data_IF_391525020460
#
_entry.id   IF_391525020460
#
_cell.length_a   1.000
_cell.length_b   1.000
_cell.length_c   1.000
_cell.angle_alpha   90.00
_cell.angle_beta   90.00
_cell.angle_gamma   90.00
#
_symmetry.space_group_name_H-M   'P 1'
#
loop_
_entity.id
_entity.type
_entity.pdbx_description
1 polymer ?
#
# COMPACT_ATOMS: atom_id res chain seq x y z
N UNK A 1 10.29 -7.83 6.79
CA UNK A 1 8.92 -7.76 6.84
C UNK A 1 8.37 -6.95 7.03
N UNK A 2 8.41 -6.37 8.26
CA UNK A 2 7.80 -4.89 8.93
C UNK A 2 7.35 -4.08 8.11
N UNK A 3 8.20 -3.34 7.54
CA UNK A 3 7.91 -2.29 6.44
C UNK A 3 6.95 -2.65 5.34
N UNK A 4 6.90 -3.51 5.01
CA UNK A 4 5.84 -4.30 3.58
C UNK A 4 4.56 -3.99 4.30
N UNK A 5 4.32 -4.82 5.75
CA UNK A 5 3.44 -4.86 6.22
C UNK A 5 2.70 -3.61 6.61
N UNK A 6 3.09 -2.80 7.20
CA UNK A 6 2.83 -1.38 7.87
C UNK A 6 2.76 -0.32 6.42
N UNK A 7 3.66 -0.40 5.67
CA UNK A 7 3.20 0.47 4.33
C UNK A 7 2.08 0.04 3.41
N UNK A 8 2.15 -1.33 3.39
CA UNK A 8 0.56 -2.06 2.99
C UNK A 8 -0.12 -1.70 3.34
N UNK A 9 -0.30 -1.54 4.69
CA UNK A 9 -1.46 -1.62 5.78
C UNK A 9 -2.01 -0.33 5.72
N UNK A 10 -0.97 0.67 5.69
CA UNK A 10 -1.83 2.37 6.03
C UNK A 10 -2.07 2.59 4.70
N UNK A 11 -1.64 2.26 3.35
CA UNK A 11 -1.62 2.59 2.00
C UNK A 11 -2.75 2.00 1.95
N UNK A 12 -3.11 0.62 1.93
CA UNK A 12 -4.16 0.27 1.44
C UNK A 12 -5.73 0.88 2.64
N UNK A 13 -5.56 1.17 3.64
CA UNK A 13 -6.74 1.71 3.99
C UNK A 13 -7.26 2.39 4.00
N UNK A 14 -6.30 3.94 3.30
CA UNK A 14 -6.38 4.95 2.45
C UNK A 14 -7.88 5.53 1.87
N UNK A 15 -8.55 6.10 2.72
CA UNK A 15 -9.64 6.70 2.13
C UNK A 15 -9.97 8.04 1.93
N UNK A 16 -10.77 8.74 0.95
CA UNK A 16 -10.65 9.76 0.50
C UNK A 16 -10.56 11.23 1.93
N UNK A 17 -11.41 10.51 2.54
CA UNK A 17 -12.30 11.44 3.96
C UNK A 17 -10.71 12.16 4.24
N UNK A 18 -9.70 11.43 4.86
CA UNK A 18 -8.49 11.69 5.84
C UNK A 18 -7.46 11.61 4.47
N UNK A 19 -7.19 12.62 4.32
CA UNK A 19 -6.47 12.04 2.56
C UNK A 19 -4.69 12.22 3.33
N UNK A 20 -4.78 13.47 4.36
CA UNK A 20 -3.59 13.83 4.50
C UNK A 20 -3.41 12.98 6.38
N UNK A 21 -4.16 12.25 6.93
CA UNK A 21 -3.85 11.58 7.77
C UNK A 21 -3.22 10.36 7.80
N UNK A 22 -3.18 9.72 5.96
CA UNK A 22 -3.38 8.72 5.99
C UNK A 22 -1.91 9.06 5.04
N UNK A 23 -1.36 9.94 4.67
CA UNK A 23 -0.50 10.33 3.83
C UNK A 23 0.48 10.77 5.09
N UNK A 24 0.59 10.93 6.44
CA UNK A 24 1.58 10.94 7.25
C UNK A 24 1.49 9.78 8.09
N UNK A 25 0.63 8.61 8.05
CA UNK A 25 1.02 7.05 8.78
C UNK A 25 2.09 6.68 7.56
N UNK A 26 2.04 6.58 6.13
CA UNK A 26 2.86 5.78 5.04
C UNK A 26 4.11 6.82 4.61
N UNK A 27 4.35 8.12 4.66
CA UNK A 27 5.24 8.73 4.40
C UNK A 27 7.10 8.77 4.97
N UNK A 28 6.67 7.87 6.00
CA UNK A 28 8.22 7.49 6.85
C UNK A 28 8.56 6.04 6.25
N UNK A 29 7.58 5.35 5.13
CA UNK A 29 8.14 3.91 4.99
C UNK A 29 8.53 4.00 3.46
N UNK A 30 8.54 5.21 2.81
CA UNK A 30 9.12 5.45 1.69
C UNK A 30 10.13 6.30 1.33
N UNK A 31 10.47 6.52 -0.08
CA UNK A 31 11.61 7.48 -0.61
C UNK A 31 10.86 8.50 -0.65
N UNK A 32 11.86 9.56 -1.14
CA UNK A 32 11.64 10.78 -1.53
C UNK A 32 10.66 10.88 -3.12
N UNK A 33 11.46 9.87 -3.93
CA UNK A 33 10.81 9.41 -5.27
C UNK A 33 9.71 9.01 -5.35
N UNK A 34 9.27 7.79 -4.64
CA UNK A 34 8.22 7.52 -4.61
C UNK A 34 6.93 8.61 -3.82
N UNK A 35 7.49 9.25 -2.68
CA UNK A 35 6.75 10.41 -2.58
C UNK A 35 6.11 11.34 -2.90
N UNK A 36 7.33 11.78 -4.39
CA UNK A 36 7.26 12.75 -5.62
C UNK A 36 6.11 11.93 -6.04
N UNK A 37 5.84 10.60 -7.04
CA UNK A 37 5.50 9.75 -7.26
C UNK A 37 3.77 9.89 -7.29
N UNK A 38 3.54 9.77 -5.78
CA UNK A 38 2.30 9.05 -5.29
C UNK A 38 1.75 10.79 -4.95
N UNK A 39 2.87 11.98 -5.02
CA UNK A 39 2.16 13.50 -4.93
C UNK A 39 1.92 13.99 -6.31
N UNK A 40 2.23 13.50 -7.21
CA UNK A 40 1.63 13.69 -8.74
C UNK A 40 0.97 12.85 -9.00
N UNK A 41 0.40 11.51 -8.46
CA UNK A 41 -0.22 10.97 -9.02
C UNK A 41 -1.46 10.23 -7.81
N UNK A 42 -1.62 11.03 -6.64
CA UNK A 42 -2.92 10.91 -5.83
C UNK A 42 -4.32 11.72 -6.48
N UNK A 43 -4.46 11.21 -8.10
CA UNK A 43 -5.37 10.87 -8.83
C UNK A 43 -6.22 9.79 -9.34
N UNK A 44 -5.53 8.35 -8.46
CA UNK A 44 -6.50 7.47 -7.78
C UNK A 44 -7.65 8.29 -7.87
N UNK A 45 -8.67 7.54 -8.07
CA UNK A 45 -10.27 7.97 -8.24
C UNK A 45 -10.37 7.86 -7.36
N UNK A 46 -10.65 8.61 -6.08
CA UNK A 46 -11.21 8.72 -4.98
C UNK A 46 -12.72 9.13 -4.90
N UNK A 47 -13.23 9.27 -6.17
CA UNK A 47 -14.47 8.60 -6.73
C UNK A 47 -14.70 7.22 -6.46
N UNK A 48 -14.91 6.81 -5.05
CA UNK A 48 -16.22 6.80 -4.57
C UNK A 48 -15.41 6.92 -3.18
N UNK A 49 -16.62 7.40 -1.76
CA UNK A 49 -16.31 7.23 -0.81
C UNK A 49 -16.21 5.87 -0.22
N UNK A 50 -14.95 4.79 -0.22
CA UNK A 50 -15.37 3.70 0.18
C UNK A 50 -14.41 3.66 1.34
N UNK A 51 -14.78 2.64 2.49
CA UNK A 51 -13.77 2.46 3.38
C UNK A 51 -13.36 1.17 3.34
N UNK A 52 -11.89 1.04 3.44
CA UNK A 52 -11.04 -0.55 3.15
C UNK A 52 -10.61 -0.63 4.66
N UNK A 53 -10.96 -1.90 4.90
CA UNK A 53 -10.99 -2.46 5.82
C UNK A 53 -9.76 -3.84 5.73
N UNK A 54 -8.71 -4.03 6.33
CA UNK A 54 -7.34 -5.29 6.50
C UNK A 54 -8.36 -5.85 7.52
N UNK A 55 -8.41 -7.32 6.99
CA UNK A 55 -9.09 -8.46 7.41
C UNK A 55 -7.51 -9.27 7.74
N UNK A 56 -6.44 -9.03 7.16
CA UNK A 56 -5.63 -9.91 6.64
C UNK A 56 -3.88 -9.58 5.78
N UNK A 57 -3.31 -9.73 6.09
CA UNK A 57 -1.60 -9.39 5.32
C UNK A 57 -0.90 -10.61 5.40
N UNK A 58 -0.62 -11.34 4.32
CA UNK A 58 0.80 -12.32 3.66
C UNK A 58 1.65 -11.07 3.35
N UNK A 59 2.74 -11.46 3.80
CA UNK A 59 4.40 -10.89 3.18
C UNK A 59 5.09 -11.68 2.95
N UNK A 60 5.51 -11.70 1.42
CA UNK A 60 6.66 -12.80 1.21
C UNK A 60 7.67 -12.37 0.01
N UNK A 61 8.60 -13.15 0.28
CA UNK A 61 10.08 -12.55 -0.73
C UNK A 61 9.44 -12.86 -2.39
N UNK A 62 9.61 -12.30 -3.63
CA UNK A 62 9.60 -12.67 -4.73
C UNK A 62 10.73 -13.60 -5.17
N UNK A 63 10.39 -14.95 -5.95
CA UNK A 63 11.64 -15.80 -6.12
C UNK A 63 12.43 -14.99 -7.40
N UNK A 64 12.08 -13.94 -8.03
CA UNK A 64 12.49 -12.90 -8.90
C UNK A 64 13.93 -12.42 -7.74
N UNK A 65 14.98 -12.53 -7.69
CA UNK A 65 16.30 -11.71 -7.44
C UNK A 65 16.64 -11.04 -8.39
N UNK A 66 16.74 -9.55 -7.69
CA UNK A 66 17.07 -8.51 -8.14
C UNK A 66 18.30 -7.54 -7.24
N UNK A 67 19.26 -7.77 -8.06
CA UNK A 67 20.73 -7.10 -7.19
C UNK A 67 20.44 -5.53 -7.07
N UNK A 68 19.61 -4.88 -7.52
CA UNK A 68 19.22 -3.63 -7.27
C UNK A 68 18.49 -3.55 -5.93
N UNK A 69 17.64 -3.99 -5.47
CA UNK A 69 16.55 -3.82 -4.88
C UNK A 69 15.62 -5.30 -4.12
N UNK A 70 15.24 -4.79 -3.11
CA UNK A 70 14.48 -6.44 -2.31
C UNK A 70 12.97 -6.13 -3.25
N UNK A 71 12.62 -7.16 -3.72
CA UNK A 71 11.28 -7.05 -3.89
C UNK A 71 10.42 -7.80 -3.20
N UNK A 72 9.47 -7.75 -2.27
CA UNK A 72 8.41 -8.43 -1.43
C UNK A 72 6.97 -8.07 -1.69
N UNK A 73 6.19 -9.00 -1.77
CA UNK A 73 4.92 -8.92 -2.19
C UNK A 73 4.08 -9.06 -0.71
N UNK A 74 2.87 -8.13 -0.58
CA UNK A 74 2.07 -8.51 0.15
C UNK A 74 0.72 -8.29 -0.14
N UNK A 75 0.47 -9.59 -0.01
CA UNK A 75 -1.08 -9.97 -0.22
C UNK A 75 -2.42 -9.42 0.84
N UNK A 76 -3.04 -8.76 0.44
CA UNK A 76 -4.21 -8.13 1.68
C UNK A 76 -5.18 -8.48 1.39
N UNK A 77 -6.15 -9.26 2.46
CA UNK A 77 -7.55 -9.59 2.05
C UNK A 77 -8.14 -8.77 3.02
N UNK A 78 -8.80 -7.47 2.73
CA UNK A 78 -9.58 -6.90 3.47
C UNK A 78 -11.08 -6.85 2.80
N UNK A 79 -11.80 -5.80 3.30
CA UNK A 79 -12.86 -5.00 2.97
C UNK A 79 -13.44 -4.14 2.61
N UNK A 80 -14.02 -4.02 1.51
CA UNK A 80 -14.88 -2.61 0.81
C UNK A 80 -15.72 -2.31 1.34
N UNK A 81 -16.16 -1.18 2.33
CA UNK A 81 -17.44 -0.71 2.51
C UNK A 81 -17.72 0.61 2.11
N UNK A 82 -18.82 0.66 1.69
CA UNK A 82 -19.65 1.61 1.20
C UNK A 82 -19.43 3.26 2.17
N UNK A 83 -20.15 4.10 1.83
CA UNK A 83 -19.90 5.56 2.16
C UNK A 83 -20.59 5.63 3.87
N UNK A 84 -21.50 4.87 3.92
CA UNK A 84 -22.64 4.67 4.86
C UNK A 84 -22.11 3.26 5.80
N UNK A 85 -20.80 2.50 5.31
CA UNK A 85 -20.38 1.55 6.01
C UNK A 85 -21.74 -0.05 6.21
N UNK A 86 -22.45 0.15 5.33
CA UNK A 86 -23.66 -0.72 5.51
C UNK A 86 -23.17 -1.77 4.80
N UNK A 87 -22.70 -2.02 3.27
CA UNK A 87 -22.05 -2.85 2.52
C UNK A 87 -21.16 -3.15 2.36
N UNK A 88 -20.88 -4.77 2.50
CA UNK A 88 -19.69 -5.08 2.93
C UNK A 88 -19.08 -6.15 1.41
N UNK A 89 -18.12 -5.58 0.90
CA UNK A 89 -17.32 -6.59 -0.30
C UNK A 89 -15.86 -7.07 -0.08
N UNK A 90 -15.73 -8.37 0.35
CA UNK A 90 -14.40 -8.97 0.43
C UNK A 90 -13.85 -8.83 -1.33
N UNK A 91 -12.51 -8.57 -0.85
CA UNK A 91 -11.11 -7.44 -1.80
C UNK A 91 -10.36 -8.43 -1.43
N UNK A 92 -9.46 -9.38 -2.57
CA UNK A 92 -8.00 -9.82 -2.40
C UNK A 92 -7.08 -8.53 -3.36
N UNK A 93 -5.93 -8.31 -2.60
CA UNK A 93 -5.19 -7.54 -3.61
C UNK A 93 -3.97 -7.93 -3.17
N UNK A 94 -2.61 -7.59 -4.38
CA UNK A 94 -1.71 -7.89 -3.87
C UNK A 94 -0.42 -6.18 -4.28
N UNK A 95 0.39 -5.91 -3.32
CA UNK A 95 0.97 -4.70 -3.69
C UNK A 95 2.49 -5.73 -3.54
N UNK A 96 3.08 -5.61 -5.12
CA UNK A 96 4.36 -5.88 -5.21
C UNK A 96 5.20 -4.62 -5.05
N UNK A 97 6.15 -4.52 -4.09
CA UNK A 97 7.40 -3.50 -3.35
C UNK A 97 8.40 -3.74 -3.63
N UNK A 98 9.17 -2.58 -4.23
CA UNK A 98 10.80 -2.66 -4.45
C UNK A 98 11.17 -1.93 -3.35
N UNK A 99 11.81 -2.44 -2.12
CA UNK A 99 12.90 -1.53 -1.41
C UNK A 99 14.55 -1.69 -1.60
N UNK A 100 14.51 -0.83 -0.97
CA UNK A 100 16.17 0.07 -1.28
C UNK A 100 16.53 0.33 -0.16
N UNK A 101 17.65 0.33 0.33
CA UNK A 101 18.64 0.87 1.63
C UNK A 101 18.65 2.36 1.40
N UNK A 102 18.06 3.13 2.23
CA UNK A 102 18.61 4.69 2.37
C UNK A 102 18.92 4.91 3.50
N UNK A 103 20.39 5.85 3.85
CA UNK A 103 20.70 6.32 4.76
C UNK A 103 20.96 5.01 5.92
N UNK A 104 20.93 4.03 5.55
CA UNK A 104 20.75 2.72 6.72
C UNK A 104 19.81 2.49 7.13
N UNK A 105 18.71 2.75 6.06
CA UNK A 105 17.03 2.66 6.66
C UNK A 105 16.64 1.59 5.30
N UNK A 106 15.96 0.62 5.18
CA UNK A 106 14.83 0.06 4.28
C UNK A 106 13.84 1.34 3.81
N UNK A 107 13.54 1.26 2.75
CA UNK A 107 12.47 1.90 2.36
C UNK A 107 11.76 1.36 1.16
N UNK A 108 10.70 1.77 0.64
CA UNK A 108 9.46 1.69 -0.10
C UNK A 108 9.69 2.15 -1.21
N UNK A 109 10.55 1.99 -2.27
CA UNK A 109 11.25 2.79 -3.36
C UNK A 109 9.92 2.98 -4.83
N UNK A 110 9.31 1.47 -5.11
CA UNK A 110 8.22 1.42 -5.77
C UNK A 110 7.18 0.99 -5.63
N UNK A 111 5.94 0.80 -6.54
CA UNK A 111 4.89 -0.40 -5.61
C UNK A 111 4.17 -0.77 -6.96
N UNK A 112 3.69 -1.97 -7.27
CA UNK A 112 2.79 -2.15 -8.32
C UNK A 112 1.46 -2.83 -7.72
N UNK A 113 0.27 -2.85 -8.15
CA UNK A 113 -1.10 -2.65 -7.08
C UNK A 113 -1.10 -3.96 -8.42
N UNK A 114 -2.25 -5.16 -7.73
CA UNK A 114 -3.20 -6.01 -8.31
C UNK A 114 -4.44 -6.35 -7.72
N UNK A 115 -5.60 -6.18 -8.54
CA UNK A 115 -6.52 -7.05 -7.46
C UNK A 115 -6.46 -8.24 -8.38
N UNK A 116 -6.72 -9.23 -6.90
CA UNK A 116 -7.01 -10.79 -7.43
C UNK A 116 -8.58 -10.92 -7.34
N UNK A 117 -9.11 -10.78 -8.29
CA UNK A 117 -10.93 -10.83 -7.99
C UNK A 117 -11.58 -11.04 -6.91
#
# INVERSE_FOLDING_TARGET
>A
MKLAKNFSENFYSFNGEYPLMYKEKYQFYITDQLKNKLSEGITRPTFQEFYREVQEIHVYESLEANGEYIKLIARINGNVLNQDKSEEKEEIVEYTLQIVKVDDQYKVHDYAYAKLQ
#
